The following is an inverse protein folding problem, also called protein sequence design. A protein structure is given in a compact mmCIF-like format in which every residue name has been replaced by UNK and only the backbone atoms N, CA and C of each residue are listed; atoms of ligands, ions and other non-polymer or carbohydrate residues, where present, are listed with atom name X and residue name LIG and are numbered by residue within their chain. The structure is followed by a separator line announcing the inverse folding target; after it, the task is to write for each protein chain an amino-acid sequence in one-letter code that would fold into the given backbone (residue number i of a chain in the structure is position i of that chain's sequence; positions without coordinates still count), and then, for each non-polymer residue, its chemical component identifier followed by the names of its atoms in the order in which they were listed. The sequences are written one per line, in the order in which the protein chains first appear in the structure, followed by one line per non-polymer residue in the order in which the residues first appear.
data_IF_565445658963
#
_entry.id   IF_565445658963
#
_cell.length_a   1.000
_cell.length_b   1.000
_cell.length_c   1.000
_cell.angle_alpha   90.00
_cell.angle_beta   90.00
_cell.angle_gamma   90.00
#
_symmetry.space_group_name_H-M   'P 1'
#
loop_
_entity.id
_entity.type
_entity.pdbx_description
1 polymer ?
#
# COMPACT_ATOMS: atom_id res chain seq x y z
N UNK A 1 -15.22 -49.00 30.55
CA UNK A 1 -14.81 -48.12 31.41
C UNK A 1 -13.82 -47.47 29.86
N UNK A 2 -14.29 -46.63 29.21
CA UNK A 2 -13.52 -46.08 28.81
C UNK A 2 -12.67 -44.97 29.33
N UNK A 3 -11.55 -45.31 28.84
CA UNK A 3 -9.80 -44.15 29.54
C UNK A 3 -10.03 -42.87 28.33
N UNK A 4 -10.35 -41.94 29.25
CA UNK A 4 -10.01 -40.56 28.15
C UNK A 4 -9.04 -40.08 28.76
N UNK A 5 -7.88 -40.67 27.32
CA UNK A 5 -6.66 -39.59 27.48
C UNK A 5 -6.90 -38.52 27.08
N UNK A 6 -6.44 -37.36 28.20
CA UNK A 6 -6.01 -36.18 28.15
C UNK A 6 -4.95 -35.86 27.08
N UNK A 7 -4.58 -35.19 25.81
CA UNK A 7 -3.35 -34.94 25.09
C UNK A 7 -3.53 -33.81 26.43
N UNK A 8 -1.71 -33.35 26.39
CA UNK A 8 -1.23 -32.67 27.29
C UNK A 8 -1.79 -31.66 26.37
N UNK A 9 -2.45 -30.19 26.52
CA UNK A 9 -2.34 -28.56 25.91
C UNK A 9 -0.92 -28.27 25.89
N UNK A 10 -0.01 -28.03 24.77
CA UNK A 10 1.07 -27.57 25.00
C UNK A 10 0.90 -26.11 25.22
N UNK A 11 1.79 -25.92 26.70
CA UNK A 11 2.01 -24.47 26.99
C UNK A 11 3.05 -23.60 26.05
N UNK A 12 2.41 -23.15 25.49
CA UNK A 12 3.02 -21.86 24.45
C UNK A 12 4.07 -21.51 25.84
N UNK A 13 5.22 -21.59 24.83
CA UNK A 13 6.87 -21.15 26.30
C UNK A 13 6.35 -19.48 26.39
N UNK A 14 6.71 -19.68 27.85
CA UNK A 14 6.72 -18.04 28.38
C UNK A 14 7.55 -17.53 27.33
N UNK A 15 7.71 -17.05 26.79
CA UNK A 15 9.00 -15.74 26.30
C UNK A 15 9.04 -14.70 26.93
N UNK A 16 10.07 -14.71 27.43
CA UNK A 16 10.34 -13.44 28.30
C UNK A 16 10.90 -12.59 27.37
N UNK A 17 10.74 -10.58 28.00
CA UNK A 17 11.21 -9.81 27.07
C UNK A 17 12.74 -9.74 26.11
N UNK A 18 13.55 -10.86 27.53
CA UNK A 18 15.07 -10.73 26.96
C UNK A 18 15.11 -11.61 26.08
N UNK A 19 14.21 -12.79 25.96
CA UNK A 19 14.05 -13.50 24.89
C UNK A 19 13.41 -13.09 23.40
N UNK A 20 12.73 -12.27 23.85
CA UNK A 20 12.35 -11.85 22.21
C UNK A 20 13.50 -10.85 21.83
N UNK A 21 14.39 -9.74 22.37
CA UNK A 21 15.19 -9.43 21.71
C UNK A 21 16.42 -10.05 20.85
N UNK A 22 16.39 -11.41 21.73
CA UNK A 22 17.31 -11.88 21.13
C UNK A 22 16.97 -12.67 20.04
N UNK A 23 15.80 -13.09 20.07
CA UNK A 23 15.08 -13.49 18.85
C UNK A 23 14.93 -11.93 17.57
N UNK A 24 14.70 -10.96 18.09
CA UNK A 24 15.03 -9.56 17.49
C UNK A 24 16.10 -9.45 16.46
N UNK A 25 17.34 -9.87 17.43
CA UNK A 25 18.66 -9.84 16.66
C UNK A 25 19.26 -10.80 15.95
N UNK A 26 18.58 -11.97 15.78
CA UNK A 26 18.70 -13.03 14.73
C UNK A 26 19.11 -12.95 13.47
N UNK A 27 17.64 -11.98 13.24
CA UNK A 27 17.32 -11.87 11.07
C UNK A 27 17.26 -12.84 10.85
N UNK A 28 16.47 -14.41 11.76
CA UNK A 28 16.53 -15.45 10.93
C UNK A 28 14.61 -15.90 10.85
N UNK A 29 14.54 -16.57 9.69
CA UNK A 29 12.78 -17.05 9.30
C UNK A 29 12.72 -17.86 10.43
N UNK A 30 13.62 -18.53 11.37
CA UNK A 30 13.22 -19.60 12.62
C UNK A 30 13.05 -18.12 13.69
N UNK A 31 13.24 -17.40 13.79
CA UNK A 31 13.17 -16.15 15.24
C UNK A 31 11.74 -15.80 14.49
N UNK A 32 11.42 -15.41 12.77
CA UNK A 32 10.50 -14.59 12.82
C UNK A 32 9.10 -15.54 13.19
N UNK A 33 9.46 -16.77 12.82
CA UNK A 33 8.20 -17.55 13.03
C UNK A 33 7.90 -17.83 14.14
N UNK A 34 8.83 -17.78 15.08
CA UNK A 34 9.20 -17.87 16.70
C UNK A 34 7.77 -16.53 17.29
N UNK A 35 8.65 -15.63 17.01
CA UNK A 35 7.97 -13.96 17.42
C UNK A 35 6.12 -14.10 16.95
N UNK A 36 6.31 -14.58 15.29
CA UNK A 36 4.68 -14.68 15.07
C UNK A 36 3.85 -15.31 15.56
N UNK A 37 4.40 -16.77 15.79
CA UNK A 37 3.59 -17.75 17.13
C UNK A 37 2.96 -16.53 18.52
N UNK A 38 4.58 -16.28 18.67
CA UNK A 38 4.13 -15.78 20.25
C UNK A 38 3.15 -14.54 20.06
N UNK A 39 2.88 -13.67 19.25
CA UNK A 39 2.06 -12.37 18.95
C UNK A 39 0.53 -12.48 18.86
N UNK A 40 1.05 -13.88 18.19
CA UNK A 40 -0.77 -14.38 17.70
C UNK A 40 -1.62 -15.37 19.36
N UNK A 41 -0.63 -15.91 19.95
CA UNK A 41 -1.08 -16.33 21.41
C UNK A 41 -1.21 -15.60 22.38
N UNK A 42 -0.64 -14.23 22.33
CA UNK A 42 -0.50 -13.23 23.39
C UNK A 42 -1.75 -13.15 23.83
N UNK A 43 -2.31 -12.26 24.72
CA UNK A 43 -3.72 -11.92 24.88
C UNK A 43 -3.04 -10.38 25.73
N UNK A 44 -2.19 -9.80 26.27
CA UNK A 44 -1.57 -8.60 26.69
C UNK A 44 -1.21 -7.74 25.71
N UNK A 45 -1.49 -6.22 25.98
CA UNK A 45 -1.86 -5.24 25.02
C UNK A 45 -0.20 -5.23 24.58
N UNK A 46 0.49 -4.81 25.61
CA UNK A 46 1.97 -4.55 26.00
C UNK A 46 2.79 -5.25 25.35
N UNK A 47 2.85 -6.64 25.95
CA UNK A 47 3.57 -7.57 25.36
C UNK A 47 3.89 -7.78 23.68
N UNK A 48 2.23 -7.95 23.56
CA UNK A 48 2.43 -7.79 22.12
C UNK A 48 2.87 -7.15 20.91
N UNK A 49 2.36 -5.78 21.66
CA UNK A 49 3.38 -4.47 21.06
C UNK A 49 4.82 -4.44 21.11
N UNK A 50 5.28 -4.85 22.13
CA UNK A 50 6.46 -4.89 22.05
C UNK A 50 7.13 -6.26 21.04
N UNK A 51 6.38 -7.43 21.33
CA UNK A 51 7.00 -8.46 19.84
C UNK A 51 6.62 -7.96 18.28
N UNK A 52 6.03 -7.25 18.78
CA UNK A 52 5.56 -6.20 17.15
C UNK A 52 6.76 -5.91 16.72
N UNK A 53 7.55 -4.67 17.70
CA UNK A 53 9.07 -4.52 17.55
C UNK A 53 9.95 -5.30 17.28
N UNK A 54 9.83 -5.99 18.04
CA UNK A 54 11.18 -7.26 18.05
C UNK A 54 10.67 -7.69 16.42
N UNK A 55 9.62 -8.34 15.98
CA UNK A 55 8.86 -8.50 14.31
C UNK A 55 10.11 -8.02 13.90
N UNK A 56 9.23 -6.72 13.70
CA UNK A 56 9.86 -5.56 13.28
C UNK A 56 11.49 -5.52 12.88
N UNK A 57 11.82 -5.34 13.56
CA UNK A 57 13.49 -5.77 13.79
C UNK A 57 14.17 -6.87 13.23
N UNK A 58 13.68 -8.20 13.19
CA UNK A 58 13.49 -8.89 13.29
C UNK A 58 13.71 -9.38 11.41
N UNK A 59 12.67 -8.97 10.91
CA UNK A 59 12.41 -8.75 9.81
C UNK A 59 13.49 -7.66 8.90
N UNK A 60 13.51 -6.36 9.28
CA UNK A 60 14.23 -6.19 8.74
C UNK A 60 15.72 -6.39 8.38
N UNK A 61 16.85 -6.87 9.77
CA UNK A 61 17.49 -8.19 9.62
C UNK A 61 17.77 -9.02 8.53
N UNK A 62 16.28 -9.75 8.35
CA UNK A 62 16.25 -10.77 7.93
C UNK A 62 16.43 -10.66 6.31
N UNK A 63 15.65 -9.29 5.87
CA UNK A 63 15.53 -9.16 4.38
C UNK A 63 16.21 -7.88 4.16
N UNK A 64 16.94 -7.49 4.95
CA UNK A 64 18.50 -6.66 4.64
C UNK A 64 19.60 -7.28 3.38
N UNK A 65 19.38 -6.68 2.51
CA UNK A 65 20.17 -7.06 0.80
C UNK A 65 22.02 -7.95 1.35
N UNK A 66 22.26 -8.67 1.02
CA UNK A 66 23.84 -8.56 1.43
C UNK A 66 24.55 -8.86 0.01
N UNK A 67 24.28 -8.68 -0.96
CA UNK A 67 24.76 -8.98 -2.32
C UNK A 67 24.16 -8.35 -3.61
N UNK A 68 24.54 -7.96 -4.20
CA UNK A 68 23.86 -7.16 -5.90
C UNK A 68 22.62 -7.90 -6.25
N UNK A 69 22.64 -9.31 -5.92
CA UNK A 69 21.57 -10.07 -6.65
C UNK A 69 20.44 -9.94 -5.63
N UNK A 70 20.62 -10.17 -3.99
CA UNK A 70 20.01 -9.75 -3.56
C UNK A 70 19.14 -8.22 -3.28
N UNK A 71 20.14 -7.38 -3.49
CA UNK A 71 19.71 -6.01 -4.13
C UNK A 71 18.46 -5.88 -5.19
N UNK A 72 19.08 -6.59 -6.21
CA UNK A 72 18.21 -7.04 -7.23
C UNK A 72 16.72 -7.07 -6.99
N UNK A 73 16.62 -8.70 -6.21
CA UNK A 73 15.64 -9.32 -6.00
C UNK A 73 14.60 -8.67 -5.24
N UNK A 74 15.43 -7.77 -4.18
CA UNK A 74 14.56 -6.76 -3.50
C UNK A 74 14.33 -5.74 -3.83
N UNK A 75 14.71 -5.10 -4.79
CA UNK A 75 14.11 -3.73 -5.74
C UNK A 75 13.03 -4.35 -6.53
N UNK A 76 12.68 -5.89 -7.28
CA UNK A 76 12.12 -6.49 -7.38
C UNK A 76 10.38 -6.57 -6.69
N UNK A 77 11.10 -7.00 -5.31
CA UNK A 77 9.62 -7.22 -4.65
C UNK A 77 9.47 -5.97 -4.11
N UNK A 78 9.93 -4.71 -4.62
CA UNK A 78 9.21 -3.28 -4.18
C UNK A 78 8.48 -2.72 -5.24
N UNK A 79 8.75 -3.22 -6.61
CA UNK A 79 8.28 -3.16 -7.46
C UNK A 79 6.48 -3.80 -7.64
N UNK A 80 6.97 -5.04 -7.56
CA UNK A 80 5.74 -6.24 -7.77
C UNK A 80 4.71 -5.64 -6.21
N UNK A 81 4.92 -4.81 -4.95
CA UNK A 81 4.08 -4.38 -4.32
C UNK A 81 3.48 -3.03 -4.26
N UNK A 82 4.25 -2.11 -5.52
CA UNK A 82 3.72 -0.89 -6.38
C UNK A 82 2.59 -1.32 -7.04
N UNK A 83 2.93 -2.76 -8.10
CA UNK A 83 2.03 -3.14 -9.12
C UNK A 83 0.73 -3.60 -8.49
N UNK A 84 1.20 -4.08 -7.31
CA UNK A 84 -0.18 -4.99 -6.86
C UNK A 84 -0.92 -3.90 -6.34
N UNK A 85 -0.46 -2.68 -5.59
CA UNK A 85 -1.23 -1.23 -4.80
C UNK A 85 -2.01 -0.88 -6.25
N UNK A 86 -1.20 -0.69 -7.46
CA UNK A 86 -2.16 -0.09 -8.54
C UNK A 86 -3.07 -0.50 -9.05
N UNK A 87 -2.86 -2.25 -9.29
CA UNK A 87 -3.96 -2.86 -9.42
C UNK A 87 -4.88 -2.90 -8.90
N UNK A 88 -4.82 -2.68 -7.71
CA UNK A 88 -6.08 -2.70 -6.63
C UNK A 88 -6.91 -1.21 -6.85
N UNK A 89 -5.92 0.00 -7.05
CA UNK A 89 -6.54 0.91 -7.51
C UNK A 89 -7.21 0.85 -8.87
N UNK A 90 -6.60 0.38 -9.97
CA UNK A 90 -7.39 0.41 -11.31
C UNK A 90 -9.10 -0.30 -10.74
N UNK A 91 -9.08 -1.13 -9.84
CA UNK A 91 -10.13 -2.67 -10.03
C UNK A 91 -10.93 -1.68 -9.00
N UNK A 92 -10.88 -0.41 -8.14
CA UNK A 92 -11.87 0.29 -7.46
C UNK A 92 -12.29 1.19 -8.44
N UNK A 93 -11.17 1.93 -9.33
CA UNK A 93 -11.99 2.77 -10.31
C UNK A 93 -12.27 1.43 -11.57
N UNK A 94 -12.42 0.91 -11.92
CA UNK A 94 -13.12 -0.38 -12.80
C UNK A 94 -14.60 -0.60 -12.01
N UNK A 95 -14.58 -0.55 -11.03
CA UNK A 95 -16.51 -0.65 -10.41
C UNK A 95 -16.58 0.43 -9.96
N UNK A 96 -16.20 1.88 -9.66
CA UNK A 96 -16.60 2.73 -9.94
C UNK A 96 -17.21 3.21 -11.05
N UNK A 97 -16.63 3.17 -12.22
CA UNK A 97 -17.79 3.10 -13.92
C UNK A 97 -18.24 2.39 -14.18
N UNK A 98 -18.17 1.03 -13.61
CA UNK A 98 -19.55 0.05 -13.59
C UNK A 98 -20.87 0.79 -12.69
N UNK A 99 -20.73 0.67 -12.16
CA UNK A 99 -21.58 1.41 -11.15
C UNK A 99 -22.30 3.12 -11.94
N UNK A 100 -21.49 3.59 -12.02
CA UNK A 100 -22.17 4.73 -12.96
C UNK A 100 -22.65 4.38 -14.26
N UNK A 101 -22.00 3.44 -14.84
CA UNK A 101 -22.73 2.59 -15.90
C UNK A 101 -24.07 2.22 -16.10
N UNK A 102 -24.24 1.60 -14.94
CA UNK A 102 -25.11 0.60 -14.57
C UNK A 102 -26.42 2.04 -14.00
N UNK A 103 -26.13 2.90 -13.30
CA UNK A 103 -27.00 4.10 -12.43
C UNK A 103 -27.51 4.79 -13.99
N UNK A 104 -26.67 5.09 -14.89
CA UNK A 104 -26.84 5.97 -16.10
C UNK A 104 -28.00 5.06 -16.90
N UNK A 105 -27.77 4.09 -17.07
CA UNK A 105 -29.22 2.62 -17.75
C UNK A 105 -30.18 3.04 -17.31
N UNK A 106 -30.40 2.51 -15.81
CA UNK A 106 -31.28 2.99 -14.91
C UNK A 106 -32.01 4.23 -15.07
N UNK A 107 -31.25 5.38 -14.66
CA UNK A 107 -32.12 6.51 -15.33
C UNK A 107 -32.99 6.92 -16.23
N UNK A 108 -32.17 6.59 -17.64
CA UNK A 108 -33.00 6.44 -18.81
C UNK A 108 -33.92 5.48 -18.98
N UNK A 109 -33.73 4.11 -18.61
CA UNK A 109 -35.47 3.32 -18.40
C UNK A 109 -36.55 4.45 -17.75
N UNK A 110 -36.00 4.82 -16.67
CA UNK A 110 -36.80 5.58 -16.17
C UNK A 110 -37.55 6.29 -16.36
N UNK A 111 -36.64 7.59 -17.44
CA UNK A 111 -37.05 8.90 -18.47
C UNK A 111 -38.18 8.01 -19.55
N UNK A 112 -37.66 6.90 -20.09
CA UNK A 112 -38.59 6.37 -20.90
C UNK A 112 -39.66 6.52 -20.60
N UNK A 113 -39.82 5.86 -19.29
CA UNK A 113 -41.74 5.30 -18.87
C UNK A 113 -42.20 6.99 -18.30
N UNK A 114 -41.56 7.97 -17.55
CA UNK A 114 -41.79 9.19 -18.11
C UNK A 114 -42.37 9.68 -19.01
N UNK A 115 -41.48 9.90 -20.18
CA UNK A 115 -42.24 10.10 -21.57
C UNK A 115 -43.64 9.47 -21.57
N UNK A 116 -43.37 7.88 -21.45
CA UNK A 116 -44.54 6.88 -21.77
C UNK A 116 -45.88 7.66 -21.01
N UNK A 117 -45.75 8.01 -20.18
CA UNK A 117 -47.10 8.28 -19.21
C UNK A 117 -47.17 9.48 -19.53
N UNK A 118 -46.65 10.82 -20.05
CA UNK A 118 -46.86 12.11 -19.98
C UNK A 118 -46.76 12.52 -21.43
N UNK A 119 -48.01 12.13 -22.12
CA UNK A 119 -47.67 12.12 -23.30
C UNK A 119 -47.56 13.75 -24.37
N UNK A 120 -48.50 14.37 -23.29
CA UNK A 120 -48.76 15.70 -23.64
C UNK A 120 -48.35 16.81 -23.06
N UNK A 121 -46.81 16.32 -22.65
CA UNK A 121 -46.04 17.19 -22.02
C UNK A 121 -44.55 16.95 -22.13
N UNK A 122 -44.57 16.54 -23.53
CA UNK A 122 -43.22 16.06 -24.45
C UNK A 122 -42.36 17.20 -24.66
N UNK A 123 -42.48 18.61 -25.07
CA UNK A 123 -42.18 19.35 -25.55
C UNK A 123 -40.73 20.07 -24.34
N UNK A 124 -40.40 19.98 -23.55
CA UNK A 124 -39.64 20.37 -22.30
C UNK A 124 -39.11 19.77 -21.41
N UNK A 125 -39.19 18.46 -21.53
CA UNK A 125 -38.61 17.36 -20.52
C UNK A 125 -37.76 16.55 -21.29
N UNK A 126 -36.45 16.87 -20.86
CA UNK A 126 -35.20 15.78 -21.69
C UNK A 126 -34.54 15.77 -20.49
N UNK A 127 -34.13 14.39 -20.87
CA UNK A 127 -33.15 13.51 -19.78
C UNK A 127 -31.88 13.84 -20.69
N UNK A 128 -30.77 14.65 -19.79
CA UNK A 128 -29.49 15.01 -20.39
C UNK A 128 -28.69 14.30 -19.55
N UNK A 129 -28.71 13.87 -20.79
CA UNK A 129 -27.70 12.32 -20.87
C UNK A 129 -26.71 12.16 -21.73
N UNK A 130 -25.81 12.65 -22.03
CA UNK A 130 -24.47 13.31 -22.93
C UNK A 130 -24.25 11.64 -23.56
N UNK A 131 -24.43 11.29 -24.42
CA UNK A 131 -24.00 9.74 -24.96
C UNK A 131 -22.34 9.35 -24.71
N UNK A 132 -21.96 10.72 -25.12
CA UNK A 132 -20.22 10.75 -25.46
C UNK A 132 -19.38 10.60 -24.30
N UNK A 133 -20.14 10.89 -22.88
CA UNK A 133 -19.54 10.86 -21.59
C UNK A 133 -20.11 9.05 -21.79
N UNK A 134 -21.22 8.44 -22.01
CA UNK A 134 -21.30 7.11 -21.73
C UNK A 134 -19.83 5.76 -22.70
N UNK A 135 -19.71 6.55 -23.88
CA UNK A 135 -18.96 6.19 -25.03
C UNK A 135 -17.52 6.25 -24.30
N UNK A 136 -17.30 7.49 -23.54
CA UNK A 136 -15.90 7.62 -23.08
C UNK A 136 -16.00 6.87 -21.87
N UNK A 137 -16.60 6.65 -20.73
CA UNK A 137 -16.38 5.62 -19.63
C UNK A 137 -16.24 4.68 -20.42
N UNK A 138 -16.58 3.69 -20.94
CA UNK A 138 -17.00 2.45 -21.69
C UNK A 138 -15.53 2.34 -22.41
N UNK A 139 -14.77 3.42 -22.85
CA UNK A 139 -13.61 3.04 -23.79
C UNK A 139 -12.33 3.32 -22.28
N UNK A 140 -13.08 3.90 -21.52
CA UNK A 140 -11.48 4.03 -20.23
C UNK A 140 -11.79 2.74 -19.40
N UNK A 141 -12.73 2.37 -18.99
CA UNK A 141 -12.69 0.65 -18.88
C UNK A 141 -12.35 -0.14 -19.61
N UNK A 142 -12.50 -0.14 -20.74
CA UNK A 142 -11.17 -1.11 -21.69
C UNK A 142 -10.09 -0.70 -21.66
N UNK A 143 -9.69 0.10 -21.66
CA UNK A 143 -7.91 0.72 -21.11
C UNK A 143 -7.73 0.34 -19.79
N UNK A 144 -8.34 0.61 -18.68
CA UNK A 144 -8.30 0.15 -17.72
C UNK A 144 -8.18 -1.63 -17.05
N UNK A 145 -8.93 -2.60 -18.18
CA UNK A 145 -9.15 -4.11 -17.98
C UNK A 145 -7.64 -4.05 -18.64
N UNK A 146 -7.11 -3.58 -19.88
CA UNK A 146 -6.25 -4.26 -20.40
C UNK A 146 -5.11 -3.96 -19.62
N UNK A 147 -4.61 -2.88 -18.76
CA UNK A 147 -3.98 -1.71 -18.07
C UNK A 147 -3.64 -2.98 -17.09
N UNK A 148 -4.97 -3.62 -16.62
CA UNK A 148 -4.61 -4.05 -15.05
C UNK A 148 -4.56 -5.76 -15.72
N UNK A 149 -4.36 -6.38 -16.81
CA UNK A 149 -4.12 -7.52 -17.31
C UNK A 149 -2.86 -7.57 -17.60
N UNK A 150 -2.20 -6.46 -18.47
CA UNK A 150 -0.69 -6.57 -18.26
C UNK A 150 0.02 -6.35 -16.88
N UNK A 151 -0.29 -5.27 -15.88
CA UNK A 151 0.38 -5.21 -14.84
C UNK A 151 0.20 -6.66 -13.83
N UNK A 152 -1.03 -7.20 -13.76
CA UNK A 152 -1.18 -8.99 -13.32
C UNK A 152 -0.11 -9.77 -14.12
N UNK A 153 0.23 -9.62 -15.11
CA UNK A 153 1.09 -10.72 -16.20
C UNK A 153 2.36 -10.51 -15.82
N UNK A 154 2.75 -9.04 -15.68
CA UNK A 154 3.99 -8.19 -15.35
C UNK A 154 4.22 -8.97 -13.88
N UNK A 155 3.08 -8.48 -13.05
CA UNK A 155 3.80 -9.47 -11.52
C UNK A 155 4.21 -10.64 -11.58
N UNK A 156 3.56 -11.27 -12.40
CA UNK A 156 3.55 -13.24 -12.28
C UNK A 156 5.27 -13.27 -13.03
N UNK A 157 5.48 -12.52 -13.80
CA UNK A 157 6.44 -12.48 -14.69
C UNK A 157 7.84 -12.13 -13.47
N UNK A 158 7.64 -11.28 -12.84
CA UNK A 158 8.17 -10.26 -11.71
C UNK A 158 8.99 -11.34 -10.76
N UNK A 159 7.41 -12.01 -10.04
CA UNK A 159 8.12 -13.14 -9.42
C UNK A 159 8.65 -14.10 -9.54
N UNK A 160 8.70 -14.82 -10.81
CA UNK A 160 9.28 -15.93 -11.20
C UNK A 160 11.05 -15.64 -11.33
N UNK A 161 11.37 -14.34 -11.68
CA UNK A 161 12.64 -13.79 -11.58
C UNK A 161 13.21 -13.50 -10.17
N UNK A 162 12.47 -13.69 -9.19
CA UNK A 162 13.34 -13.54 -7.63
C UNK A 162 13.66 -15.09 -7.52
N UNK A 163 15.02 -15.00 -7.32
CA UNK A 163 16.23 -16.23 -7.14
C UNK A 163 16.18 -16.53 -5.58
N UNK A 164 16.74 -15.62 -5.02
CA UNK A 164 16.99 -15.68 -3.55
C UNK A 164 15.47 -15.91 -2.83
N UNK A 165 16.16 -16.96 -2.24
CA UNK A 165 14.67 -17.69 -0.81
C UNK A 165 14.27 -17.30 -0.11
N UNK A 166 14.43 -15.91 0.49
CA UNK A 166 13.64 -15.11 1.53
C UNK A 166 12.96 -14.39 1.01
N UNK A 167 13.02 -14.11 -0.47
CA UNK A 167 12.39 -12.73 -1.34
C UNK A 167 11.14 -14.18 -1.71
N UNK A 168 11.40 -14.92 -1.80
CA UNK A 168 9.73 -15.83 -2.67
C UNK A 168 9.15 -16.15 -1.87
N UNK A 169 7.99 -15.49 -2.59
CA UNK A 169 6.37 -15.33 -1.78
C UNK A 169 6.61 -14.07 -1.31
N UNK A 170 7.42 -13.07 -0.98
CA UNK A 170 6.86 -11.26 -1.40
C UNK A 170 7.45 -11.56 0.19
N UNK A 171 7.49 -9.78 0.50
CA UNK A 171 8.02 -9.31 1.97
C UNK A 171 7.04 -8.41 2.20
N UNK A 172 7.17 -8.49 3.44
CA UNK A 172 6.22 -8.03 4.33
C UNK A 172 6.05 -6.28 3.88
N UNK A 173 4.74 -5.60 3.26
CA UNK A 173 4.82 -4.45 2.66
C UNK A 173 5.25 -3.30 3.84
N UNK A 174 5.36 -3.46 5.28
CA UNK A 174 6.22 -2.44 6.17
C UNK A 174 7.68 -2.24 5.71
N UNK A 175 8.18 -3.57 5.14
CA UNK A 175 9.73 -3.58 5.91
C UNK A 175 10.22 -2.80 4.41
N UNK A 176 9.56 -2.51 3.10
CA UNK A 176 10.22 -2.03 2.37
C UNK A 176 9.82 -0.49 2.70
N UNK A 177 9.42 0.15 3.73
CA UNK A 177 9.08 1.77 4.11
C UNK A 177 10.72 2.29 5.06
N UNK A 178 11.34 0.96 5.53
CA UNK A 178 12.57 1.09 5.99
C UNK A 178 13.51 1.33 5.21
N UNK A 179 13.47 1.16 3.87
CA UNK A 179 14.58 1.34 3.19
C UNK A 179 14.49 2.63 2.38
N UNK A 180 15.32 3.68 2.56
CA UNK A 180 15.22 4.65 1.78
C UNK A 180 15.68 4.24 0.12
N UNK A 181 14.87 4.19 -0.62
CA UNK A 181 15.52 3.67 -1.99
C UNK A 181 15.66 5.21 -2.63
N UNK A 182 16.85 5.69 -2.87
CA UNK A 182 17.30 6.52 -3.96
C UNK A 182 16.70 6.85 -4.09
N UNK A 183 14.95 8.10 -4.55
CA UNK A 183 14.44 8.22 -5.25
C UNK A 183 15.14 10.19 -5.67
N UNK A 184 16.16 9.61 -7.10
CA UNK A 184 16.48 10.88 -7.54
C UNK A 184 16.67 10.95 -8.39
N UNK A 185 15.44 10.73 -9.00
CA UNK A 185 14.06 10.65 -9.90
C UNK A 185 13.13 12.00 -8.75
N UNK A 186 13.61 13.11 -9.51
CA UNK A 186 13.36 14.40 -9.57
C UNK A 186 11.44 14.43 -8.96
N UNK A 187 11.45 14.90 -7.51
CA UNK A 187 10.85 15.31 -7.13
C UNK A 187 11.29 16.81 -7.52
N UNK A 188 10.86 17.37 -8.97
CA UNK A 188 10.27 18.28 -8.48
C UNK A 188 9.32 19.33 -7.46
N UNK A 189 9.91 18.99 -6.27
CA UNK A 189 9.05 19.65 -5.16
C UNK A 189 8.69 21.08 -5.63
N UNK A 190 7.95 21.37 -6.58
CA UNK A 190 7.16 22.83 -6.98
C UNK A 190 7.99 23.33 -6.51
N UNK A 191 9.06 23.48 -7.26
CA UNK A 191 9.89 24.66 -6.97
C UNK A 191 9.40 25.99 -7.43
N UNK A 192 8.78 27.19 -6.04
CA UNK A 192 7.98 27.70 -6.49
C UNK A 192 8.31 28.72 -7.73
N UNK A 193 7.56 28.57 -9.03
CA UNK A 193 8.21 29.34 -9.91
C UNK A 193 8.19 31.15 -9.65
N UNK A 194 7.49 31.08 -8.28
CA UNK A 194 7.49 32.50 -7.88
C UNK A 194 9.18 33.23 -7.75
N UNK A 195 9.94 32.84 -7.96
CA UNK A 195 11.20 33.00 -7.45
C UNK A 195 12.52 33.54 -8.48
N UNK A 196 11.48 33.83 -9.37
CA UNK A 196 12.71 34.99 -10.14
C UNK A 196 13.06 36.50 -10.08
N UNK A 197 11.77 36.71 -8.86
CA UNK A 197 12.33 38.05 -8.94
C UNK A 197 12.17 38.39 -6.86
N UNK A 198 12.04 37.50 -6.65
CA UNK A 198 12.29 37.78 -4.92
C UNK A 198 11.24 38.31 -3.80
N UNK A 199 9.66 38.21 -4.53
CA UNK A 199 8.62 39.13 -3.94
C UNK A 199 7.85 37.99 -3.28
N UNK A 200 7.92 36.62 -3.28
CA UNK A 200 7.48 36.43 -2.20
C UNK A 200 7.18 36.32 -0.50
N UNK A 201 5.97 36.78 -0.16
CA UNK A 201 5.81 37.30 0.92
C UNK A 201 5.75 36.43 2.15
N UNK A 202 5.48 35.02 1.66
CA UNK A 202 5.22 33.74 2.81
C UNK A 202 6.69 33.29 3.55
N UNK A 203 7.93 33.80 2.34
CA UNK A 203 9.24 33.24 2.92
C UNK A 203 10.40 34.19 3.94
N UNK A 204 9.61 35.17 4.33
CA UNK A 204 10.38 36.02 5.14
C UNK A 204 9.86 35.67 6.38
N UNK A 205 11.17 34.10 6.91
CA UNK A 205 11.17 34.11 8.29
C UNK A 205 12.46 34.75 8.95
N UNK A 206 11.95 35.83 9.50
CA UNK A 206 12.84 37.08 10.51
C UNK A 206 13.26 35.84 11.09
N UNK A 207 14.72 35.61 11.28
CA UNK A 207 15.78 34.55 11.86
C UNK A 207 16.25 35.46 11.94
N UNK A 208 16.68 36.43 13.09
CA UNK A 208 17.96 37.05 13.36
C UNK A 208 18.22 36.74 14.12
N UNK A 209 19.70 35.77 13.42
CA UNK A 209 20.40 35.15 14.18
C UNK A 209 21.78 36.03 14.29
N UNK A 210 21.43 37.30 15.42
CA UNK A 210 22.41 38.57 15.75
C UNK A 210 23.46 37.77 17.50
N UNK A 211 24.46 37.63 16.37
CA UNK A 211 25.91 38.31 17.33
C UNK A 211 26.11 37.31 19.09
N UNK A 212 27.10 36.22 18.44
CA UNK A 212 27.77 35.18 19.51
C UNK A 212 28.73 36.25 19.56
N UNK A 213 29.16 37.06 20.79
CA UNK A 213 29.84 37.68 21.52
C UNK A 213 29.39 38.24 22.74
N UNK A 214 28.97 37.35 23.64
CA UNK A 214 29.25 37.31 25.16
C UNK A 214 28.98 35.77 26.06
N UNK A 215 29.56 35.26 26.08
CA UNK A 215 29.68 33.92 27.33
C UNK A 215 31.11 34.63 28.05
N UNK A 216 31.33 35.07 29.35
CA UNK A 216 32.41 34.59 30.54
C UNK A 216 32.53 33.61 31.01
N UNK A 217 34.22 33.26 30.80
CA UNK A 217 34.74 32.35 31.53
C UNK A 217 34.02 31.86 32.53
#
# INVERSE_FOLDING_TARGET
MSKIIKEPKAKNPIITQIELNKLAHEGTKEAIAKIKAYIKSEKDCEKKAYAEMALEECEFLYYQPRNEKEEQDFELCRLINEYKRHIDDLEVETDIIREGLARFKLEQDVHKQVLARNKNRKEAWQYHCMDDFVASDKNRLMEIMDDIAYKKAWVEAAEKMIFSARYKGGMPKRQLSHFCFGDNRYVDDGGCDCCADGSCPDCQEDYDMGDIKDMPY
#
